data_IF_914227008238
#
_entry.id   IF_914227008238
#
_cell.length_a   1.000
_cell.length_b   1.000
_cell.length_c   1.000
_cell.angle_alpha   90.00
_cell.angle_beta   90.00
_cell.angle_gamma   90.00
#
_symmetry.space_group_name_H-M   'P 1'
#
loop_
_entity.id
_entity.type
_entity.pdbx_description
1 polymer ?
#
# COMPACT_ATOMS: atom_id res chain seq x y z
N UNK A 1 24.56 -10.24 0.13
CA UNK A 1 23.61 -9.29 0.81
C UNK A 1 23.52 -8.37 -0.11
N UNK A 2 22.69 -7.70 -0.70
CA UNK A 2 21.82 -6.63 -1.16
C UNK A 2 22.78 -4.88 -0.45
N UNK A 3 23.53 -4.85 -1.65
CA UNK A 3 24.05 -3.45 -1.06
C UNK A 3 22.88 -2.41 -1.05
N UNK A 4 23.68 -1.36 -0.67
CA UNK A 4 22.44 0.03 -0.34
C UNK A 4 22.01 0.60 -1.63
N UNK A 5 22.63 0.60 -2.91
CA UNK A 5 22.35 0.68 -4.17
C UNK A 5 21.43 0.12 -5.06
N UNK A 6 21.80 -1.52 -4.96
CA UNK A 6 20.71 -2.15 -5.28
C UNK A 6 19.17 -2.18 -4.47
N UNK A 7 19.05 -1.63 -3.14
CA UNK A 7 18.10 -1.60 -2.58
C UNK A 7 17.52 -0.37 -3.01
N UNK A 8 18.40 0.94 -2.76
CA UNK A 8 18.04 1.59 -3.48
C UNK A 8 16.89 1.94 -4.75
N UNK A 9 17.64 0.72 -5.78
CA UNK A 9 16.86 0.56 -6.98
C UNK A 9 15.22 -0.24 -7.15
N UNK A 10 15.25 -1.44 -5.99
CA UNK A 10 14.23 -2.05 -5.58
C UNK A 10 13.28 -1.24 -4.53
N UNK A 11 13.44 0.11 -3.97
CA UNK A 11 12.44 0.56 -2.54
C UNK A 11 11.50 0.92 -2.87
N UNK A 12 10.96 1.05 -4.27
CA UNK A 12 9.78 0.90 -4.71
C UNK A 12 8.62 -0.46 -4.65
N UNK A 13 9.39 -0.98 -4.49
CA UNK A 13 9.01 -2.86 -4.59
C UNK A 13 8.96 -3.12 -3.24
N UNK A 14 10.39 -2.15 -1.95
CA UNK A 14 9.69 -2.45 -0.62
C UNK A 14 8.63 -1.84 -0.07
N UNK A 15 8.27 -0.73 -0.87
CA UNK A 15 7.48 0.07 -0.24
C UNK A 15 5.43 -0.07 -1.04
N UNK A 16 5.59 -0.97 -1.96
CA UNK A 16 4.33 -1.82 -2.32
C UNK A 16 4.11 -2.73 -1.51
N UNK A 17 2.71 -2.88 -0.91
CA UNK A 17 1.95 -4.19 -0.67
C UNK A 17 1.54 -5.19 -1.15
N UNK A 18 1.66 -5.01 -2.58
CA UNK A 18 1.65 -6.04 -3.29
C UNK A 18 2.75 -7.08 -3.92
N UNK A 19 3.99 -6.39 -3.62
CA UNK A 19 5.28 -7.04 -3.91
C UNK A 19 5.44 -8.23 -3.62
N UNK A 20 6.27 -9.28 -4.37
CA UNK A 20 6.74 -10.60 -4.17
C UNK A 20 6.66 -10.67 -2.72
N UNK A 21 6.51 -12.32 -1.86
CA UNK A 21 6.81 -12.22 -0.46
C UNK A 21 8.38 -12.61 -0.42
N UNK A 22 9.09 -13.24 -1.13
CA UNK A 22 10.37 -13.60 -1.68
C UNK A 22 10.90 -12.32 -1.46
N UNK A 23 11.05 -11.35 -2.74
CA UNK A 23 11.73 -10.20 -2.87
C UNK A 23 11.58 -9.38 -1.67
N UNK A 24 10.11 -9.09 -1.60
CA UNK A 24 9.78 -8.90 0.67
C UNK A 24 10.67 -8.81 1.54
N UNK A 25 10.60 -9.53 1.77
CA UNK A 25 11.88 -10.87 2.59
C UNK A 25 13.73 -10.30 2.40
N UNK A 26 13.44 -10.42 1.28
CA UNK A 26 14.88 -10.18 1.02
C UNK A 26 15.10 -8.30 1.42
N UNK A 27 14.33 -7.78 1.02
CA UNK A 27 14.60 -5.95 0.88
C UNK A 27 14.65 -5.77 2.28
N UNK A 28 13.65 -6.43 3.20
CA UNK A 28 13.84 -6.60 4.67
C UNK A 28 14.77 -7.14 4.94
N UNK A 29 15.32 -8.07 4.91
CA UNK A 29 17.04 -8.18 6.11
C UNK A 29 17.78 -7.04 5.83
N UNK A 30 17.57 -6.69 4.89
CA UNK A 30 18.39 -5.09 4.54
C UNK A 30 18.23 -4.02 5.20
N UNK A 31 17.06 -3.66 5.24
CA UNK A 31 16.65 -2.56 6.28
C UNK A 31 17.15 -2.86 7.49
N UNK A 32 16.74 -4.21 8.12
CA UNK A 32 17.28 -4.38 9.60
C UNK A 32 18.40 -4.53 9.73
N UNK A 33 19.37 -4.66 8.54
CA UNK A 33 20.82 -4.47 9.24
C UNK A 33 21.27 -3.45 8.65
N UNK A 34 20.68 -2.38 7.98
CA UNK A 34 21.48 -1.22 7.83
C UNK A 34 20.72 -0.05 8.15
N UNK A 35 21.70 0.98 8.97
CA UNK A 35 20.70 2.24 9.23
C UNK A 35 20.77 3.05 8.19
N UNK A 36 21.39 3.41 7.24
CA UNK A 36 21.43 3.96 6.12
C UNK A 36 20.18 3.55 5.39
N UNK A 37 20.10 2.64 5.28
CA UNK A 37 18.57 1.97 4.32
C UNK A 37 17.76 2.29 5.44
N UNK A 38 17.64 2.53 6.43
CA UNK A 38 16.49 2.48 7.37
C UNK A 38 16.05 3.55 7.40
N UNK A 39 16.82 4.73 7.66
CA UNK A 39 16.63 5.68 7.65
C UNK A 39 15.62 6.69 6.07
N UNK A 40 16.23 5.86 5.64
CA UNK A 40 15.89 6.22 3.54
C UNK A 40 14.44 5.24 3.60
N UNK A 41 14.13 4.46 4.23
CA UNK A 41 12.96 3.72 3.99
C UNK A 41 11.85 4.63 5.39
N UNK A 42 11.82 5.02 6.20
CA UNK A 42 11.35 5.78 7.53
C UNK A 42 11.29 6.90 6.88
N UNK A 43 12.12 7.87 6.10
CA UNK A 43 11.61 9.29 6.01
C UNK A 43 10.68 8.98 4.71
N UNK A 44 11.47 8.06 3.90
CA UNK A 44 10.29 8.07 2.34
C UNK A 44 8.44 7.38 2.83
N UNK A 45 8.71 7.19 4.01
CA UNK A 45 6.95 6.71 4.80
C UNK A 45 6.34 7.89 4.68
N UNK A 46 7.03 8.48 6.07
CA UNK A 46 7.03 9.56 6.46
C UNK A 46 6.31 10.72 4.58
N UNK A 47 7.01 10.68 3.92
CA UNK A 47 6.76 11.63 3.23
C UNK A 47 5.70 11.40 2.25
N UNK A 48 5.58 9.92 2.36
CA UNK A 48 4.40 9.43 1.52
C UNK A 48 3.12 9.42 2.34
N UNK A 49 2.95 9.79 3.84
CA UNK A 49 2.01 10.10 5.26
C UNK A 49 1.65 11.71 4.78
N UNK A 50 2.59 12.39 4.36
CA UNK A 50 2.12 13.81 4.52
C UNK A 50 1.82 13.94 2.89
N UNK A 51 1.75 13.61 1.69
CA UNK A 51 1.64 13.45 0.64
C UNK A 51 0.32 12.83 0.05
N UNK A 52 0.37 11.61 0.69
CA UNK A 52 -1.65 11.23 1.00
C UNK A 52 -2.40 12.12 1.71
N UNK A 53 -1.96 12.73 2.96
CA UNK A 53 -2.74 13.74 3.40
C UNK A 53 -3.82 13.08 4.13
N UNK A 54 -3.10 12.44 5.26
CA UNK A 54 -4.16 12.09 5.93
C UNK A 54 -4.53 11.91 7.03
N UNK A 55 -5.43 13.93 6.85
CA UNK A 55 -6.69 13.56 7.50
C UNK A 55 -7.66 13.72 6.37
N UNK A 56 -8.77 12.57 8.10
CA UNK A 56 -9.63 11.98 7.03
C UNK A 56 -10.63 12.92 6.81
N UNK A 57 -10.45 12.82 5.14
CA UNK A 57 -11.39 13.72 4.43
C UNK A 57 -12.73 12.92 4.46
N UNK A 58 -13.94 13.52 4.63
CA UNK A 58 -15.25 13.19 4.54
C UNK A 58 -15.72 12.72 3.60
N UNK A 59 -16.30 11.50 3.19
CA UNK A 59 -16.36 11.54 2.19
C UNK A 59 -18.02 11.77 1.84
N UNK A 60 -17.96 12.83 0.81
CA UNK A 60 -19.29 13.36 0.54
C UNK A 60 -20.21 12.28 0.33
N UNK A 61 -21.76 12.70 1.15
CA UNK A 61 -22.99 11.97 0.94
C UNK A 61 -23.39 11.70 -0.01
N UNK A 62 -23.39 11.98 -1.15
CA UNK A 62 -23.61 11.78 -2.19
C UNK A 62 -22.85 10.52 -3.12
N UNK A 63 -21.30 10.81 -2.85
CA UNK A 63 -20.68 9.75 -3.34
C UNK A 63 -20.77 8.16 -2.45
N UNK A 64 -20.96 8.55 -1.04
CA UNK A 64 -21.55 7.45 -0.16
C UNK A 64 -22.98 6.61 -0.28
N UNK A 65 -23.48 7.55 -0.63
CA UNK A 65 -24.79 6.99 -1.38
C UNK A 65 -24.56 6.01 -2.18
N UNK A 66 -24.38 6.91 -3.92
CA UNK A 66 -24.03 6.04 -4.87
C UNK A 66 -23.36 4.55 -4.71
N UNK A 67 -22.08 5.01 -3.79
CA UNK A 67 -21.33 3.59 -3.43
C UNK A 67 -21.76 2.46 -2.95
N UNK A 68 -23.09 2.80 -1.97
CA UNK A 68 -23.62 1.80 -1.24
C UNK A 68 -24.88 1.04 -1.97
N UNK A 69 -25.53 1.83 -3.00
CA UNK A 69 -26.25 1.47 -3.99
C UNK A 69 -25.26 0.35 -4.89
N UNK A 70 -24.28 0.83 -5.12
CA UNK A 70 -23.49 -0.56 -6.45
C UNK A 70 -23.42 -1.23 -5.24
N UNK A 71 -22.78 -1.75 -4.44
CA UNK A 71 -22.38 -3.40 -3.98
C UNK A 71 -23.95 -3.79 -3.35
N UNK A 72 -24.70 -2.85 -2.90
CA UNK A 72 -26.43 -3.50 -2.91
C UNK A 72 -26.71 -4.40 -4.27
N UNK A 73 -26.81 -3.81 -5.21
CA UNK A 73 -26.90 -4.11 -6.86
C UNK A 73 -25.89 -5.25 -6.72
N UNK A 74 -24.32 -5.01 -6.97
CA UNK A 74 -23.43 -6.60 -7.29
C UNK A 74 -23.59 -7.42 -6.14
N UNK A 75 -24.35 -6.97 -5.20
CA UNK A 75 -24.54 -8.24 -3.90
C UNK A 75 -26.01 -9.05 -3.92
N UNK A 76 -27.18 -8.33 -5.23
CA UNK A 76 -28.28 -9.01 -5.73
C UNK A 76 -27.83 -9.59 -6.35
N UNK A 77 -27.44 -8.98 -7.86
CA UNK A 77 -26.75 -10.10 -9.21
C UNK A 77 -25.79 -11.29 -8.65
N UNK A 78 -25.06 -11.19 -7.84
CA UNK A 78 -24.16 -12.30 -7.08
C UNK A 78 -25.40 -13.43 -6.29
N UNK A 79 -26.19 -13.20 -5.83
CA UNK A 79 -27.32 -14.18 -5.60
C UNK A 79 -28.11 -14.56 -6.33
N UNK A 80 -28.66 -14.45 -7.01
CA UNK A 80 -29.19 -14.33 -8.22
C UNK A 80 -28.37 -15.36 -9.63
N UNK A 81 -27.23 -15.29 -8.97
CA UNK A 81 -26.40 -16.24 -10.18
C UNK A 81 -26.19 -17.48 -9.63
N UNK A 82 -26.71 -17.94 -8.34
CA UNK A 82 -26.27 -18.62 -7.72
C UNK A 82 -27.38 -19.50 -7.41
N UNK A 83 -28.95 -18.99 -7.92
CA UNK A 83 -29.90 -19.72 -7.29
C UNK A 83 -30.38 -19.94 -8.80
#
# INVERSE_FOLDING_TARGET
MLTCKQFLQELNDYLDPNTDPDMKRRLEAHVTECPNCFVIVDTTKKTLEIYKGVEPQTIPEDVKTRLWRALERKMAARKCAQG
#
